data_IF_592176601182
#
_entry.id   IF_592176601182
#
_cell.length_a   1.000
_cell.length_b   1.000
_cell.length_c   1.000
_cell.angle_alpha   90.00
_cell.angle_beta   90.00
_cell.angle_gamma   90.00
#
_symmetry.space_group_name_H-M   'P 1'
#
loop_
_entity.id
_entity.type
_entity.pdbx_description
1 polymer ?
#
# COMPACT_ATOMS: atom_id res chain seq x y z
N UNK A 1 -19.13 -42.79 71.08
CA UNK A 1 -18.52 -41.57 71.45
C UNK A 1 -17.92 -40.61 70.05
N UNK A 2 -18.23 -39.42 69.70
CA UNK A 2 -17.86 -38.61 68.49
C UNK A 2 -16.63 -38.19 68.71
N UNK A 3 -15.72 -37.70 67.86
CA UNK A 3 -14.65 -36.85 67.66
C UNK A 3 -14.88 -36.65 66.76
N UNK A 4 -15.95 -35.23 66.19
CA UNK A 4 -15.75 -34.23 64.79
C UNK A 4 -14.59 -32.82 64.88
N UNK A 5 -13.87 -33.13 63.88
CA UNK A 5 -12.48 -32.27 63.91
C UNK A 5 -12.58 -31.82 62.23
N UNK A 6 -13.80 -30.77 62.34
CA UNK A 6 -13.68 -29.89 61.23
C UNK A 6 -12.00 -29.26 60.71
N UNK A 7 -11.92 -29.42 59.47
CA UNK A 7 -10.51 -28.27 59.19
C UNK A 7 -11.27 -27.63 57.77
N UNK A 8 -10.90 -26.70 57.59
CA UNK A 8 -11.02 -25.47 56.82
C UNK A 8 -11.02 -26.04 55.45
N UNK A 9 -11.61 -25.74 54.61
CA UNK A 9 -11.90 -24.62 52.99
C UNK A 9 -10.11 -24.56 52.85
N UNK A 10 -10.01 -24.48 51.76
CA UNK A 10 -8.89 -23.77 50.77
C UNK A 10 -9.19 -24.18 49.68
N UNK A 11 -9.88 -23.89 48.47
CA UNK A 11 -10.31 -23.83 47.01
C UNK A 11 -9.40 -23.11 46.63
N UNK A 12 -8.37 -23.56 46.10
CA UNK A 12 -6.95 -22.61 45.34
C UNK A 12 -7.80 -23.10 43.82
N UNK A 13 -8.78 -22.17 43.20
CA UNK A 13 -9.02 -21.71 41.38
C UNK A 13 -7.57 -21.35 40.79
N UNK A 14 -7.16 -22.14 40.94
CA UNK A 14 -5.92 -22.19 39.68
C UNK A 14 -6.61 -21.18 38.33
N UNK A 15 -6.37 -19.96 38.59
CA UNK A 15 -6.91 -19.00 37.43
C UNK A 15 -5.48 -19.40 36.44
N UNK A 16 -5.62 -20.41 35.44
CA UNK A 16 -5.17 -20.40 34.31
C UNK A 16 -5.56 -19.44 33.45
N UNK A 17 -5.01 -18.21 33.34
CA UNK A 17 -4.78 -17.44 32.76
C UNK A 17 -4.12 -18.09 31.91
N UNK A 18 -4.57 -18.27 30.78
CA UNK A 18 -4.49 -18.68 29.23
C UNK A 18 -3.78 -17.16 29.08
N UNK A 19 -2.69 -16.91 29.31
CA UNK A 19 -1.90 -15.49 28.55
C UNK A 19 -2.38 -16.53 27.33
N UNK A 20 -3.01 -16.06 26.37
CA UNK A 20 -3.42 -15.60 25.59
C UNK A 20 -1.99 -15.15 24.81
N UNK A 21 -1.47 -15.94 23.73
CA UNK A 21 -0.09 -15.48 23.30
C UNK A 21 -0.79 -13.86 22.51
N UNK A 22 0.37 -13.01 23.31
CA UNK A 22 -0.07 -11.47 22.77
C UNK A 22 0.48 -11.93 21.17
N UNK A 23 -0.48 -12.12 20.51
CA UNK A 23 -0.47 -11.91 19.16
C UNK A 23 -0.07 -9.76 19.04
N UNK A 24 1.34 -10.25 18.92
CA UNK A 24 1.51 -8.71 17.97
C UNK A 24 0.39 -8.21 17.46
N UNK A 25 0.40 -7.01 17.99
CA UNK A 25 -0.49 -6.30 17.00
C UNK A 25 0.01 -5.93 15.88
N UNK A 26 -0.32 -6.98 14.51
CA UNK A 26 0.43 -6.98 13.28
C UNK A 26 -0.53 -6.17 12.50
N UNK A 27 -1.45 -4.34 13.18
CA UNK A 27 -1.28 -3.70 11.73
C UNK A 27 0.33 -4.07 10.95
N UNK A 28 0.40 -4.87 10.02
CA UNK A 28 1.48 -5.24 9.61
C UNK A 28 2.79 -5.52 10.14
N UNK A 29 3.65 -6.59 9.47
CA UNK A 29 5.08 -6.08 9.71
C UNK A 29 5.58 -4.86 9.59
N UNK A 30 6.70 -4.19 10.14
CA UNK A 30 7.64 -2.81 9.49
C UNK A 30 7.71 -2.72 8.26
N UNK A 31 8.31 -4.28 8.04
CA UNK A 31 8.33 -4.14 6.52
C UNK A 31 7.71 -3.98 5.18
N UNK A 32 6.60 -4.62 5.88
CA UNK A 32 4.89 -4.66 5.54
C UNK A 32 4.57 -2.72 5.47
N UNK A 33 4.43 -2.55 6.27
CA UNK A 33 4.51 -1.28 6.79
C UNK A 33 5.34 0.16 5.78
N UNK A 34 6.42 -0.37 5.83
CA UNK A 34 7.17 0.43 4.91
C UNK A 34 7.37 0.38 3.47
N UNK A 35 6.85 -1.05 2.98
CA UNK A 35 6.40 -0.74 1.60
C UNK A 35 5.19 -0.70 1.06
N UNK A 36 4.07 -0.21 1.81
CA UNK A 36 3.04 0.41 1.93
C UNK A 36 3.52 1.99 1.93
N UNK A 37 3.86 2.21 2.34
CA UNK A 37 4.22 3.62 2.79
C UNK A 37 5.25 4.31 1.44
N UNK A 38 5.90 3.45 1.15
CA UNK A 38 7.34 3.67 -0.20
C UNK A 38 5.97 3.92 -1.61
N UNK A 39 4.90 2.51 -1.59
CA UNK A 39 3.97 2.64 -2.55
C UNK A 39 3.58 4.30 -2.79
N UNK A 40 3.05 4.27 -1.66
CA UNK A 40 2.25 5.94 -1.81
C UNK A 40 2.74 6.95 -1.91
N UNK A 41 4.36 6.60 -1.46
CA UNK A 41 5.30 7.81 -1.51
C UNK A 41 5.85 8.23 -3.10
N UNK A 42 6.15 7.11 -3.44
CA UNK A 42 6.81 7.07 -4.61
C UNK A 42 5.68 7.41 -6.07
N UNK A 43 4.27 7.12 -5.30
CA UNK A 43 3.30 8.03 -6.13
C UNK A 43 2.86 9.20 -6.02
N UNK A 44 3.38 9.99 -4.93
CA UNK A 44 2.80 10.78 -4.77
C UNK A 44 4.47 11.77 -5.58
N UNK A 45 5.20 11.28 -5.48
CA UNK A 45 6.19 11.95 -6.02
C UNK A 45 6.04 11.48 -7.31
N UNK A 46 5.92 10.76 -7.96
CA UNK A 46 5.22 10.86 -10.02
C UNK A 46 4.23 11.92 -9.98
N UNK A 47 3.27 12.09 -9.34
CA UNK A 47 2.47 13.25 -9.48
C UNK A 47 2.96 14.23 -9.30
N UNK A 48 3.74 14.75 -8.79
CA UNK A 48 4.29 15.92 -8.30
C UNK A 48 5.09 16.13 -9.49
N UNK A 49 6.19 14.93 -9.79
CA UNK A 49 6.77 15.09 -11.29
C UNK A 49 6.05 15.38 -12.18
N UNK A 50 4.92 14.94 -12.08
CA UNK A 50 4.11 15.19 -13.66
C UNK A 50 3.31 16.39 -13.62
N UNK A 51 3.18 17.32 -12.65
CA UNK A 51 2.04 18.38 -12.47
C UNK A 51 3.87 19.88 -12.61
N UNK A 52 4.94 18.90 -12.33
CA UNK A 52 6.05 19.94 -12.85
C UNK A 52 5.85 20.08 -14.78
N UNK A 53 5.46 19.13 -15.38
CA UNK A 53 5.77 19.12 -16.54
C UNK A 53 5.23 20.47 -16.89
N UNK A 54 5.85 21.25 -18.09
CA UNK A 54 5.13 22.39 -18.50
C UNK A 54 4.31 22.03 -19.89
N UNK A 55 3.03 22.51 -19.53
CA UNK A 55 2.02 21.99 -20.31
C UNK A 55 1.22 23.43 -21.70
N UNK A 56 1.93 24.11 -21.81
CA UNK A 56 1.77 25.01 -22.83
C UNK A 56 1.53 24.11 -24.18
N UNK A 57 2.29 23.11 -24.54
CA UNK A 57 2.32 22.60 -25.42
C UNK A 57 0.55 21.21 -25.51
N UNK A 58 -0.34 21.65 -26.41
CA UNK A 58 -1.49 20.62 -26.25
C UNK A 58 -1.20 19.31 -26.62
N UNK A 59 -0.55 18.60 -27.19
CA UNK A 59 -0.14 17.51 -26.83
C UNK A 59 0.53 16.93 -25.53
N UNK A 60 1.35 17.72 -25.13
CA UNK A 60 1.95 17.70 -24.02
C UNK A 60 0.84 17.34 -22.70
N UNK A 61 -0.28 19.04 -22.62
CA UNK A 61 -1.36 18.92 -21.90
C UNK A 61 -1.75 17.23 -21.55
N UNK A 62 -1.94 16.91 -23.04
CA UNK A 62 -3.12 15.64 -23.08
C UNK A 62 -2.28 14.68 -22.63
N UNK A 63 -1.17 14.49 -23.07
CA UNK A 63 -0.25 13.16 -21.85
C UNK A 63 -0.01 13.28 -20.41
N UNK A 64 0.38 14.50 -20.17
CA UNK A 64 0.13 14.66 -18.74
C UNK A 64 -1.29 14.29 -18.09
N UNK A 65 -2.31 14.76 -18.54
CA UNK A 65 -4.01 14.56 -18.06
C UNK A 65 -3.69 12.98 -17.95
N UNK A 66 -3.45 12.38 -19.29
CA UNK A 66 -3.67 11.60 -19.21
C UNK A 66 -2.81 10.16 -17.97
N UNK A 67 -1.71 11.13 -18.33
CA UNK A 67 -0.46 10.47 -17.09
C UNK A 67 -1.82 10.84 -16.00
N UNK A 68 -2.29 11.49 -15.37
CA UNK A 68 -2.47 11.87 -13.94
C UNK A 68 -3.84 11.14 -14.10
N UNK A 69 -5.04 10.68 -14.78
CA UNK A 69 -6.14 10.16 -14.73
C UNK A 69 -5.70 8.59 -14.46
N UNK A 70 -4.70 7.85 -14.89
CA UNK A 70 -4.01 6.99 -14.43
C UNK A 70 -3.25 6.53 -13.26
N UNK A 71 -2.43 7.88 -12.57
CA UNK A 71 -2.12 7.85 -11.56
C UNK A 71 -3.02 7.84 -10.12
N UNK A 72 -4.49 8.41 -10.67
CA UNK A 72 -5.61 8.42 -9.65
C UNK A 72 -6.59 7.51 -9.72
N UNK A 73 -6.15 6.61 -11.10
CA UNK A 73 -6.81 5.43 -10.64
C UNK A 73 -5.56 4.27 -10.08
N UNK A 74 -4.52 4.24 -10.07
CA UNK A 74 -3.02 3.69 -9.17
C UNK A 74 -3.73 4.06 -7.80
N UNK A 75 -3.96 5.42 -7.45
CA UNK A 75 -4.44 5.45 -6.16
C UNK A 75 -5.50 5.01 -4.92
N UNK A 76 -6.92 5.07 -6.12
CA UNK A 76 -8.14 4.28 -5.48
C UNK A 76 -7.62 3.08 -5.42
N UNK A 77 -7.06 2.50 -6.81
CA UNK A 77 -6.78 0.99 -6.58
C UNK A 77 -5.69 0.41 -5.30
N UNK A 78 -4.27 0.82 -5.41
CA UNK A 78 -3.91 1.00 -3.41
C UNK A 78 -4.59 1.01 -2.35
N UNK A 79 -5.53 2.24 -2.31
CA UNK A 79 -6.88 2.67 -0.94
C UNK A 79 -7.49 0.59 -0.80
N UNK A 80 -7.82 0.31 -2.02
CA UNK A 80 -8.79 -0.92 -1.87
C UNK A 80 -7.70 -2.05 -1.46
N UNK A 81 -6.99 -2.55 -2.12
CA UNK A 81 -5.50 -2.92 -1.64
C UNK A 81 -5.43 -2.57 -0.11
N UNK A 82 -5.03 -1.62 0.06
CA UNK A 82 -4.22 -1.56 1.41
C UNK A 82 -5.61 -1.97 2.41
N UNK A 83 -6.99 -1.48 2.39
CA UNK A 83 -7.81 -1.54 3.28
C UNK A 83 -8.52 -3.17 2.94
N UNK A 84 -8.09 -4.16 2.18
CA UNK A 84 -8.53 -5.32 2.52
C UNK A 84 -7.10 -5.86 3.42
N UNK A 85 -5.80 -5.41 2.77
CA UNK A 85 -4.56 -6.51 3.59
C UNK A 85 -5.02 -5.90 5.40
N UNK A 86 -5.29 -4.81 5.53
CA UNK A 86 -5.61 -3.66 6.72
C UNK A 86 -7.01 -5.16 7.56
N UNK A 87 -7.90 -5.53 6.71
CA UNK A 87 -8.72 -6.18 7.30
C UNK A 87 -8.38 -7.79 7.19
N UNK A 88 -6.99 -7.84 6.53
CA UNK A 88 -6.50 -9.49 6.85
C UNK A 88 -7.39 -10.54 5.57
N UNK A 89 -7.95 -9.50 4.69
CA UNK A 89 -8.15 -9.92 3.28
C UNK A 89 -7.22 -9.83 2.30
N UNK A 90 -7.51 -11.00 1.22
CA UNK A 90 -6.94 -10.71 -0.10
C UNK A 90 -7.63 -10.11 -0.71
N UNK A 91 -6.18 -9.10 -0.95
CA UNK A 91 -6.53 -7.92 -1.90
C UNK A 91 -7.58 -8.03 -3.08
N UNK A 92 -8.38 -7.53 -3.80
CA UNK A 92 -9.60 -7.44 -4.34
C UNK A 92 -8.85 -7.93 -5.91
N UNK A 93 -9.10 -8.57 -6.18
CA UNK A 93 -8.65 -8.97 -8.20
C UNK A 93 -8.50 -8.11 -9.11
N UNK A 94 -9.67 -6.96 -8.77
CA UNK A 94 -10.01 -6.21 -9.32
C UNK A 94 -9.22 -4.97 -9.26
N UNK A 95 -9.07 -4.03 -8.38
CA UNK A 95 -7.76 -3.57 -7.78
C UNK A 95 -6.65 -3.74 -7.74
N UNK A 96 -6.00 -5.07 -7.93
CA UNK A 96 -4.66 -5.59 -8.62
C UNK A 96 -4.69 -5.15 -10.29
N UNK A 97 -6.04 -5.27 -10.98
CA UNK A 97 -6.17 -5.32 -12.37
C UNK A 97 -6.00 -3.86 -12.45
N UNK A 98 -6.98 -3.30 -11.95
CA UNK A 98 -6.84 -1.42 -11.88
C UNK A 98 -5.18 -1.44 -11.70
N UNK A 99 -4.33 -0.98 -10.86
CA UNK A 99 -3.21 -1.14 -10.41
C UNK A 99 -2.22 -0.79 -11.33
N UNK A 100 -2.59 -2.53 -12.22
CA UNK A 100 -1.54 -2.42 -13.13
C UNK A 100 -2.05 -1.93 -14.53
N UNK A 101 -3.28 -1.28 -14.80
CA UNK A 101 -4.01 -0.59 -15.60
C UNK A 101 -3.39 0.55 -15.81
N UNK A 102 -3.83 1.62 -14.32
CA UNK A 102 -3.32 2.81 -14.65
C UNK A 102 -1.94 2.96 -13.77
N UNK A 103 -1.00 2.38 -13.94
CA UNK A 103 0.16 2.04 -14.03
C UNK A 103 0.46 2.32 -15.63
N UNK A 104 -0.08 1.43 -16.37
CA UNK A 104 0.49 1.39 -18.12
C UNK A 104 -0.40 2.40 -18.32
N UNK A 105 -1.25 2.95 -18.45
CA UNK A 105 -1.58 4.23 -18.63
C UNK A 105 -0.75 5.43 -18.47
N UNK A 106 -0.59 5.48 -16.93
CA UNK A 106 0.56 6.54 -16.97
C UNK A 106 1.72 6.77 -17.13
N UNK A 107 2.87 5.04 -17.40
CA UNK A 107 3.47 5.11 -18.22
C UNK A 107 3.71 5.56 -19.73
N UNK A 108 2.40 5.24 -20.43
CA UNK A 108 2.56 4.96 -21.80
C UNK A 108 2.34 6.47 -22.11
N UNK A 109 1.59 7.50 -21.54
CA UNK A 109 1.12 8.54 -21.88
C UNK A 109 2.63 9.20 -21.23
N UNK A 110 3.30 9.07 -20.35
CA UNK A 110 4.51 10.16 -20.02
C UNK A 110 5.68 9.77 -21.45
N UNK A 111 5.53 8.49 -21.97
CA UNK A 111 6.60 8.08 -22.98
C UNK A 111 6.36 9.01 -24.44
N UNK A 112 4.47 9.28 -24.43
CA UNK A 112 4.61 10.31 -25.60
C UNK A 112 4.76 11.92 -25.62
N UNK A 113 5.17 11.92 -24.12
CA UNK A 113 5.83 13.98 -24.02
C UNK A 113 7.32 13.69 -24.51
N UNK A 114 7.19 14.66 -25.67
CA UNK A 114 8.44 14.96 -26.39
C UNK A 114 9.08 16.17 -26.04
N UNK A 115 8.74 17.13 -24.92
CA UNK A 115 9.37 18.51 -24.49
C UNK A 115 10.64 17.75 -24.11
N UNK A 116 11.71 18.31 -24.65
CA UNK A 116 12.85 18.37 -24.46
C UNK A 116 13.49 18.79 -22.83
N UNK A 117 12.65 19.66 -22.24
CA UNK A 117 12.54 20.43 -21.13
C UNK A 117 11.94 19.57 -20.21
N UNK A 118 11.52 18.41 -20.37
CA UNK A 118 10.47 17.77 -19.71
C UNK A 118 11.07 16.50 -19.15
N UNK A 119 12.47 15.93 -20.39
CA UNK A 119 13.19 15.07 -20.00
C UNK A 119 13.54 14.27 -18.38
N UNK A 120 13.89 15.47 -17.88
CA UNK A 120 14.31 14.80 -16.57
C UNK A 120 13.17 14.76 -15.73
N UNK A 121 11.90 15.50 -15.69
CA UNK A 121 10.48 15.36 -15.02
C UNK A 121 9.92 14.07 -15.00
N UNK A 122 10.10 13.57 -16.84
CA UNK A 122 9.59 12.27 -16.93
C UNK A 122 10.24 11.13 -16.89
N UNK A 123 11.98 11.41 -17.24
CA UNK A 123 12.52 10.35 -16.77
C UNK A 123 12.65 10.14 -15.00
N UNK A 124 12.36 10.90 -13.97
CA UNK A 124 12.49 10.77 -12.80
C UNK A 124 10.73 10.52 -12.43
N UNK A 125 9.87 11.20 -13.40
CA UNK A 125 8.38 10.03 -13.34
C UNK A 125 8.09 8.72 -12.92
N UNK A 126 8.74 8.39 -14.53
CA UNK A 126 9.05 6.49 -14.87
C UNK A 126 9.88 6.38 -13.83
N UNK A 127 10.92 6.66 -13.26
CA UNK A 127 11.45 5.73 -12.40
C UNK A 127 10.96 5.67 -10.70
N UNK A 128 10.06 6.84 -10.91
CA UNK A 128 9.02 6.56 -9.26
C UNK A 128 7.95 5.73 -9.69
N UNK A 129 7.27 5.53 -10.82
CA UNK A 129 5.98 4.48 -11.02
C UNK A 129 7.07 3.80 -11.00
N UNK A 130 7.93 2.99 -11.49
CA UNK A 130 8.53 1.44 -11.46
C UNK A 130 8.85 1.11 -10.05
N UNK A 131 9.56 2.13 -9.32
CA UNK A 131 9.82 1.92 -8.13
C UNK A 131 8.37 1.65 -7.13
N UNK A 132 7.50 2.54 -7.25
CA UNK A 132 6.12 1.94 -6.69
C UNK A 132 5.29 0.80 -6.96
N UNK A 133 5.82 0.23 -8.52
CA UNK A 133 5.08 -1.00 -8.98
C UNK A 133 6.50 -2.07 -7.78
N UNK A 134 7.52 -2.21 -8.01
CA UNK A 134 8.39 -3.33 -7.14
C UNK A 134 7.74 -2.80 -5.78
N UNK A 135 7.59 -2.07 -4.69
CA UNK A 135 7.27 -1.91 -3.63
C UNK A 135 5.49 -2.55 -3.57
N UNK A 136 4.71 -2.52 -4.55
CA UNK A 136 3.29 -2.89 -4.84
C UNK A 136 3.61 -4.71 -4.41
N UNK A 137 4.71 -4.92 -4.76
CA UNK A 137 5.20 -6.77 -4.63
C UNK A 137 5.52 -7.01 -3.97
N UNK A 138 6.05 -6.21 -2.94
CA UNK A 138 6.72 -6.24 -1.92
C UNK A 138 5.20 -6.66 -0.86
N UNK A 139 4.38 -5.76 -0.89
CA UNK A 139 3.59 -5.75 -0.20
C UNK A 139 2.40 -6.87 0.30
N UNK A 140 2.83 -7.71 -1.46
CA UNK A 140 2.43 -8.74 -1.89
C UNK A 140 2.67 -10.03 -1.03
N UNK A 141 4.21 -9.84 -0.59
CA UNK A 141 5.01 -10.63 -0.56
C UNK A 141 4.59 -10.81 1.35
N UNK A 142 5.06 -9.41 1.40
CA UNK A 142 5.49 -9.08 3.19
C UNK A 142 4.46 -8.71 3.92
N UNK A 143 2.84 -8.33 3.06
CA UNK A 143 1.99 -8.10 4.13
C UNK A 143 0.99 -9.27 4.31
N UNK A 144 1.08 -9.93 5.52
CA UNK A 144 0.31 -11.48 5.45
C UNK A 144 0.05 -11.60 6.81
#
# INVERSE_FOLDING_TARGET
MARISSVLFSLCIVACASAAPMHRRQTGDLDCNLARLKVVSDIAATQTLVSQINTTDLATASAVGVAQAGLNSVNSAIQDILTAVFANQTAPADSRVQLEQGLDTANSALVLIKDPNANASVSAARAKLLAAGVAGDQVLSECK
#
